data_IF_107113830778
#
_entry.id   IF_107113830778
#
_cell.length_a   1.000
_cell.length_b   1.000
_cell.length_c   1.000
_cell.angle_alpha   90.00
_cell.angle_beta   90.00
_cell.angle_gamma   90.00
#
_symmetry.space_group_name_H-M   'P 1'
#
loop_
_entity.id
_entity.type
_entity.pdbx_description
1 polymer ?
#
# COMPACT_ATOMS: atom_id res chain seq x y z
N UNK A 1 11.27 24.35 -23.39
CA UNK A 1 11.05 23.77 -22.22
C UNK A 1 10.40 22.61 -22.14
N UNK A 2 11.09 21.87 -21.17
CA UNK A 2 10.66 20.37 -20.87
C UNK A 2 9.13 19.58 -20.76
N UNK A 3 8.94 18.96 -21.52
CA UNK A 3 7.74 18.57 -21.30
C UNK A 3 7.14 18.44 -19.82
N UNK A 4 5.96 18.64 -19.44
CA UNK A 4 5.85 18.52 -18.07
C UNK A 4 5.58 17.56 -17.61
N UNK A 5 6.34 17.01 -16.60
CA UNK A 5 5.89 15.93 -15.80
C UNK A 5 4.25 15.47 -15.11
N UNK A 6 3.90 14.13 -15.61
CA UNK A 6 2.55 13.79 -15.15
C UNK A 6 2.35 12.84 -13.91
N UNK A 7 0.98 13.29 -13.64
CA UNK A 7 0.99 12.61 -12.18
C UNK A 7 0.95 10.91 -11.87
N UNK A 8 1.46 10.50 -13.32
CA UNK A 8 2.15 9.10 -13.16
C UNK A 8 3.47 8.80 -12.44
N UNK A 9 4.10 9.48 -13.25
CA UNK A 9 5.66 9.78 -12.95
C UNK A 9 6.00 10.03 -11.64
N UNK A 10 5.13 11.32 -10.97
CA UNK A 10 5.33 11.72 -9.70
C UNK A 10 5.10 10.64 -8.94
N UNK A 11 3.86 9.94 -8.85
CA UNK A 11 3.46 9.06 -8.13
C UNK A 11 4.32 7.47 -7.77
N UNK A 12 4.79 7.22 -9.35
CA UNK A 12 6.31 6.02 -9.57
C UNK A 12 7.25 6.71 -8.68
N UNK A 13 7.65 8.22 -8.41
CA UNK A 13 9.00 8.43 -8.19
C UNK A 13 8.92 8.90 -6.33
N UNK A 14 7.35 8.55 -5.66
CA UNK A 14 7.18 8.77 -4.48
C UNK A 14 7.23 10.03 -4.36
N UNK A 15 6.90 11.00 -4.95
CA UNK A 15 6.60 12.53 -4.45
C UNK A 15 5.22 12.83 -4.15
N UNK A 16 4.34 12.00 -5.34
CA UNK A 16 2.70 12.29 -4.30
C UNK A 16 2.19 11.28 -3.92
N UNK A 17 1.37 11.50 -3.05
CA UNK A 17 0.81 10.50 -1.68
C UNK A 17 0.19 9.60 -2.35
N UNK A 18 0.34 8.03 -1.74
CA UNK A 18 -0.27 6.80 -2.53
C UNK A 18 -1.70 6.75 -2.52
N UNK A 19 -2.46 6.27 -3.47
CA UNK A 19 -3.77 5.89 -4.33
C UNK A 19 -4.09 5.85 -2.57
N UNK A 20 -6.00 6.19 -2.87
CA UNK A 20 -7.06 5.68 -1.47
C UNK A 20 -6.96 4.21 -1.33
N UNK A 21 -6.92 3.40 -2.82
CA UNK A 21 -7.15 2.31 -2.57
C UNK A 21 -5.71 1.51 -1.93
N UNK A 22 -4.68 2.04 -2.03
CA UNK A 22 -3.23 1.73 -1.56
C UNK A 22 -3.22 1.73 -0.19
N UNK A 23 -3.98 2.73 0.74
CA UNK A 23 -4.04 3.13 1.78
C UNK A 23 -4.49 2.26 2.91
N UNK A 24 -5.49 1.25 2.35
CA UNK A 24 -6.07 0.35 2.82
C UNK A 24 -5.62 -1.01 3.42
N UNK A 25 -5.53 -1.17 4.84
CA UNK A 25 -4.78 -2.31 5.15
C UNK A 25 -4.57 -3.16 4.41
N UNK A 26 -3.44 -4.19 4.09
CA UNK A 26 -3.33 -5.60 3.52
C UNK A 26 -4.29 -6.56 3.86
N UNK A 27 -5.01 -7.04 2.99
CA UNK A 27 -6.47 -8.07 3.41
C UNK A 27 -5.66 -9.51 4.23
N UNK A 28 -3.88 -8.92 4.78
CA UNK A 28 -3.33 -9.60 5.58
C UNK A 28 -3.88 -10.22 6.73
N UNK A 29 -5.37 -9.21 7.00
CA UNK A 29 -6.00 -9.17 8.19
C UNK A 29 -7.57 -10.42 8.46
N UNK A 30 -7.44 -10.31 6.65
CA UNK A 30 -9.04 -10.84 6.68
C UNK A 30 -8.78 -12.68 6.60
N UNK A 31 -7.25 -13.23 6.29
CA UNK A 31 -6.98 -14.21 6.10
C UNK A 31 -6.56 -14.95 7.51
N UNK A 32 -7.49 -15.74 8.01
CA UNK A 32 -6.88 -16.80 9.15
C UNK A 32 -6.04 -17.67 8.22
N UNK A 33 -5.04 -17.26 8.99
CA UNK A 33 -3.46 -17.94 8.83
C UNK A 33 -3.75 -18.62 10.16
N UNK A 34 -3.82 -20.39 10.39
CA UNK A 34 -3.64 -20.98 11.44
C UNK A 34 -2.05 -21.66 11.32
N UNK A 35 -1.21 -20.77 11.93
CA UNK A 35 0.13 -21.17 12.25
C UNK A 35 0.50 -21.66 13.03
N UNK A 36 1.34 -23.37 13.62
CA UNK A 36 1.81 -23.86 14.42
C UNK A 36 2.41 -22.58 15.90
N UNK A 37 2.52 -22.07 15.44
CA UNK A 37 3.11 -21.18 16.53
C UNK A 37 1.89 -19.65 16.36
N UNK A 38 1.23 -19.32 16.19
CA UNK A 38 -0.32 -18.33 15.75
C UNK A 38 0.07 -17.25 16.09
N UNK A 39 1.22 -16.23 15.46
CA UNK A 39 1.09 -14.41 15.33
C UNK A 39 0.52 -14.07 14.92
N UNK A 40 -0.51 -12.97 14.20
CA UNK A 40 -0.59 -11.94 15.06
C UNK A 40 -1.67 -11.75 16.15
N UNK A 41 -2.07 -10.73 17.15
CA UNK A 41 -2.84 -9.82 17.50
C UNK A 41 -2.75 -8.46 17.62
N UNK A 42 -4.00 -7.72 16.63
CA UNK A 42 -4.13 -6.48 16.45
C UNK A 42 -4.22 -5.77 17.69
N UNK A 43 -3.32 -4.51 18.35
CA UNK A 43 -4.14 -3.50 19.26
C UNK A 43 -4.33 -2.41 18.48
#
# INVERSE_FOLDING_TARGET
>A
VPDPVGAAELRAAGVLPAPESARRPATVLDHQEEGPEGQFALI
#
